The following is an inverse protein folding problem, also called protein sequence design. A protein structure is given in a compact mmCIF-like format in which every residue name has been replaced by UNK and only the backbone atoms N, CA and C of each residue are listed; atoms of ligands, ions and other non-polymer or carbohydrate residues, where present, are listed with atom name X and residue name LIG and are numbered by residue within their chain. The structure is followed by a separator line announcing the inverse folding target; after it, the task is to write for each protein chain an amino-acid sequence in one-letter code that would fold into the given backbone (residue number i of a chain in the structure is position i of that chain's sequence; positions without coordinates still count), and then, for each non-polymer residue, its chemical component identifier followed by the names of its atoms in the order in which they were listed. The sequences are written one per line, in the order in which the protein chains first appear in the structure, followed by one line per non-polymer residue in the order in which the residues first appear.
data_IF_677406406438
#
_entry.id   IF_677406406438
#
_cell.length_a   1.000
_cell.length_b   1.000
_cell.length_c   1.000
_cell.angle_alpha   90.00
_cell.angle_beta   90.00
_cell.angle_gamma   90.00
#
_symmetry.space_group_name_H-M   'P 1'
#
loop_
_entity.id
_entity.type
_entity.pdbx_description
1 polymer ?
#
# COMPACT_ATOMS: atom_id res chain seq x y z
N UNK A 1 65.96 0.84 3.26
CA UNK A 1 65.09 1.21 2.86
C UNK A 1 64.19 0.22 1.76
N UNK A 2 63.08 0.18 1.91
CA UNK A 2 62.08 -0.64 0.78
C UNK A 2 61.74 0.49 -0.38
N UNK A 3 62.62 0.28 -1.48
CA UNK A 3 62.19 1.04 -2.86
C UNK A 3 61.06 0.90 -3.48
N UNK A 4 59.97 1.57 -3.40
CA UNK A 4 58.81 1.55 -4.21
C UNK A 4 59.73 1.07 -5.74
N UNK A 5 60.99 1.08 -6.47
CA UNK A 5 61.09 0.43 -7.67
C UNK A 5 61.10 -1.57 -7.53
N UNK A 6 61.41 -2.01 -6.04
CA UNK A 6 61.56 -3.09 -6.41
C UNK A 6 60.52 -3.85 -6.30
N UNK A 7 59.33 -2.67 -5.43
CA UNK A 7 57.68 -3.24 -5.23
C UNK A 7 57.03 -3.28 -6.64
N UNK A 8 56.99 -2.37 -7.42
CA UNK A 8 56.48 -2.40 -8.95
C UNK A 8 57.06 -3.24 -9.83
N UNK A 9 58.43 -3.75 -9.51
CA UNK A 9 58.76 -5.07 -10.12
C UNK A 9 58.47 -6.45 -9.92
N UNK A 10 57.92 -6.41 -8.41
CA UNK A 10 57.91 -7.87 -7.90
C UNK A 10 56.09 -8.28 -8.63
N UNK A 11 55.19 -7.56 -9.52
CA UNK A 11 54.27 -7.75 -9.56
C UNK A 11 53.16 -7.80 -8.59
N UNK A 12 53.31 -7.77 -7.34
CA UNK A 12 52.54 -7.17 -6.30
C UNK A 12 51.30 -5.95 -6.70
N UNK A 13 51.25 -4.84 -7.29
CA UNK A 13 50.94 -4.06 -7.01
C UNK A 13 49.64 -4.15 -8.15
N UNK A 14 49.46 -5.30 -9.10
CA UNK A 14 48.72 -5.78 -10.18
C UNK A 14 47.63 -6.45 -9.57
N UNK A 15 48.47 -7.42 -8.33
CA UNK A 15 47.77 -8.36 -7.59
C UNK A 15 46.71 -7.44 -6.41
N UNK A 16 46.86 -6.15 -6.11
CA UNK A 16 46.26 -5.68 -5.15
C UNK A 16 45.04 -4.91 -6.06
N UNK A 17 45.49 -4.34 -7.39
CA UNK A 17 44.91 -3.55 -8.10
C UNK A 17 43.65 -4.39 -8.59
N UNK A 18 43.62 -6.02 -9.16
CA UNK A 18 42.60 -6.53 -9.09
C UNK A 18 41.96 -7.02 -8.26
N UNK A 19 42.54 -7.53 -6.77
CA UNK A 19 41.37 -7.28 -5.91
C UNK A 19 40.76 -5.94 -5.21
N UNK A 20 41.18 -5.29 -5.90
CA UNK A 20 40.80 -3.95 -5.18
C UNK A 20 39.50 -3.45 -6.56
N UNK A 21 39.82 -4.01 -7.60
CA UNK A 21 38.66 -3.84 -8.85
C UNK A 21 37.69 -5.06 -8.34
N UNK A 22 38.14 -6.14 -8.06
CA UNK A 22 37.09 -6.97 -7.61
C UNK A 22 36.05 -6.89 -6.25
N UNK A 23 36.42 -6.09 -5.36
CA UNK A 23 36.24 -5.96 -4.39
C UNK A 23 35.43 -4.13 -4.77
N UNK A 24 35.45 -3.87 -5.26
CA UNK A 24 34.76 -2.49 -5.54
C UNK A 24 33.51 -2.83 -6.59
N UNK A 25 33.79 -4.03 -7.57
CA UNK A 25 32.34 -4.79 -7.80
C UNK A 25 31.70 -5.65 -7.34
N UNK A 26 32.26 -6.26 -6.64
CA UNK A 26 31.31 -6.47 -5.19
C UNK A 26 30.41 -5.29 -4.75
N UNK A 27 30.96 -4.21 -4.37
CA UNK A 27 30.39 -3.12 -3.54
C UNK A 27 29.30 -2.27 -4.63
N UNK A 28 29.37 -2.44 -5.40
CA UNK A 28 28.56 -1.85 -6.73
C UNK A 28 27.38 -2.96 -6.89
N UNK A 29 27.48 -4.34 -6.91
CA UNK A 29 26.58 -5.11 -7.14
C UNK A 29 25.83 -5.24 -5.84
N UNK A 30 26.37 -5.29 -4.67
CA UNK A 30 25.61 -5.48 -3.24
C UNK A 30 24.89 -4.27 -3.38
N UNK A 31 25.26 -3.03 -3.40
CA UNK A 31 24.94 -1.40 -3.70
C UNK A 31 23.35 -1.67 -4.17
N UNK A 32 23.48 -2.26 -5.58
CA UNK A 32 22.67 -2.30 -6.93
C UNK A 32 21.22 -2.99 -6.21
N UNK A 33 21.68 -4.26 -5.36
CA UNK A 33 20.76 -5.17 -4.79
C UNK A 33 19.73 -4.53 -3.71
N UNK A 34 20.77 -3.96 -2.97
CA UNK A 34 20.07 -3.05 -1.72
C UNK A 34 19.40 -1.94 -2.28
N UNK A 35 19.60 -0.96 -3.55
CA UNK A 35 19.00 -0.27 -3.70
C UNK A 35 17.45 -0.96 -4.55
N UNK A 36 18.10 -1.68 -5.38
CA UNK A 36 16.55 -2.04 -5.64
C UNK A 36 15.41 -2.74 -4.51
N UNK A 37 15.92 -3.76 -3.45
CA UNK A 37 15.63 -3.71 -2.30
C UNK A 37 14.84 -2.85 -1.54
N UNK A 38 14.91 -1.99 -1.46
CA UNK A 38 15.05 -0.56 -0.62
C UNK A 38 13.82 -0.16 -1.22
N UNK A 39 13.90 -0.06 -2.70
CA UNK A 39 12.87 0.82 -3.81
C UNK A 39 11.70 -0.09 -4.06
N UNK A 40 11.83 -1.63 -4.05
CA UNK A 40 10.78 -2.91 -3.99
C UNK A 40 10.37 -3.44 -2.83
N UNK A 41 10.63 -3.10 -1.48
CA UNK A 41 9.88 -3.62 -0.47
C UNK A 41 8.76 -2.44 0.28
N UNK A 42 9.01 -1.15 -0.49
CA UNK A 42 8.20 -0.39 0.03
C UNK A 42 6.62 -0.27 -1.27
N UNK A 43 6.51 -1.12 -2.16
CA UNK A 43 5.51 -1.47 -2.93
C UNK A 43 4.39 -2.75 -2.26
N UNK A 44 5.18 -3.75 -1.54
CA UNK A 44 5.05 -4.88 -0.70
C UNK A 44 4.51 -4.53 0.78
N UNK A 45 4.58 -3.20 1.14
CA UNK A 45 4.15 -3.21 2.60
C UNK A 45 2.75 -2.67 2.66
N UNK A 46 1.77 -3.37 3.91
CA UNK A 46 0.75 -2.92 3.80
C UNK A 46 0.50 -1.42 4.08
N UNK A 47 0.04 -0.69 3.10
CA UNK A 47 -0.62 0.54 3.10
C UNK A 47 -2.10 0.91 4.55
N UNK A 48 -1.65 1.83 5.24
CA UNK A 48 -2.03 2.14 6.29
C UNK A 48 -3.86 2.52 6.05
N UNK A 49 -4.56 2.30 6.34
CA UNK A 49 -5.97 2.23 5.96
C UNK A 49 -7.11 3.55 6.36
N UNK A 50 -7.09 4.45 5.56
CA UNK A 50 -7.83 5.82 6.65
C UNK A 50 -9.22 5.05 6.29
N UNK A 51 -9.96 6.15 7.21
CA UNK A 51 -11.49 6.24 6.94
C UNK A 51 -11.58 8.18 6.81
N UNK A 52 -12.59 8.24 6.37
CA UNK A 52 -13.12 9.81 6.43
C UNK A 52 -14.66 9.76 5.54
N UNK A 53 -15.12 11.17 5.64
CA UNK A 53 -16.30 11.10 5.01
C UNK A 53 -15.96 12.28 3.86
N UNK A 54 -16.55 11.82 2.71
CA UNK A 54 -16.52 12.43 1.44
C UNK A 54 -18.30 12.81 1.02
N UNK A 55 -18.00 14.44 0.85
CA UNK A 55 -19.39 14.98 0.53
C UNK A 55 -18.65 15.28 -1.30
N UNK A 56 -19.30 14.66 -2.07
CA UNK A 56 -19.32 14.92 -3.41
C UNK A 56 -20.06 16.09 -4.37
N UNK A 57 -19.71 16.89 -5.06
CA UNK A 57 -20.17 18.25 -5.76
C UNK A 57 -21.74 17.75 -6.02
N UNK A 58 -22.58 17.13 -5.82
CA UNK A 58 -24.32 17.04 -5.80
C UNK A 58 -24.50 16.95 -4.38
N UNK A 59 -23.92 16.97 -3.39
CA UNK A 59 -23.36 17.27 -1.70
C UNK A 59 -24.40 15.57 -1.46
N UNK A 60 -23.93 14.55 -1.67
CA UNK A 60 -24.11 13.53 -1.53
C UNK A 60 -23.10 12.93 -0.74
N UNK A 61 -23.22 12.71 0.60
CA UNK A 61 -22.23 12.31 1.93
C UNK A 61 -22.03 10.90 2.31
N UNK A 62 -20.76 10.05 1.80
CA UNK A 62 -20.42 8.94 1.92
C UNK A 62 -18.99 8.85 2.73
N UNK A 63 -19.31 7.68 3.97
CA UNK A 63 -18.18 6.88 4.32
C UNK A 63 -16.84 6.59 3.08
N UNK A 64 -15.92 6.84 3.25
CA UNK A 64 -14.76 6.45 2.24
C UNK A 64 -13.81 5.68 3.56
N UNK A 65 -13.67 4.30 3.35
CA UNK A 65 -12.44 3.63 3.58
C UNK A 65 -11.65 2.96 2.43
N UNK A 66 -10.53 3.14 2.99
CA UNK A 66 -9.12 2.83 1.82
C UNK A 66 -8.27 3.31 2.06
N UNK A 67 -6.90 3.03 1.30
CA UNK A 67 -5.74 3.13 0.81
C UNK A 67 -5.43 4.80 0.09
N UNK A 68 -4.99 5.61 0.98
CA UNK A 68 -4.46 6.65 -0.01
C UNK A 68 -3.60 6.15 -1.16
N UNK A 69 -4.26 6.02 -2.18
CA UNK A 69 -2.69 5.92 -3.57
C UNK A 69 -2.20 6.94 -4.00
N UNK A 70 -2.36 7.90 -4.79
CA UNK A 70 -1.86 8.68 -5.08
C UNK A 70 -2.69 10.17 -4.71
N UNK A 71 -1.54 11.35 -4.53
CA UNK A 71 -2.19 13.03 -4.80
C UNK A 71 -1.63 13.41 -4.91
N UNK A 72 -2.19 14.25 -5.85
CA UNK A 72 -2.25 15.02 -7.01
C UNK A 72 -2.52 16.61 -6.93
N UNK A 73 -1.98 17.39 -7.11
CA UNK A 73 -2.60 18.93 -6.95
C UNK A 73 -2.88 19.41 -8.71
N UNK A 74 -4.33 19.70 -8.75
CA UNK A 74 -4.63 19.86 -10.13
C UNK A 74 -5.10 21.06 -9.67
N UNK A 75 -5.40 21.77 -11.18
CA UNK A 75 -6.17 23.32 -11.34
C UNK A 75 -7.58 23.56 -11.06
N UNK A 76 -7.87 24.51 -10.54
CA UNK A 76 -9.57 24.53 -10.11
C UNK A 76 -9.76 24.87 -11.71
N UNK A 77 -9.86 25.31 -12.22
CA UNK A 77 -9.90 24.86 -13.84
C UNK A 77 -10.60 23.72 -14.75
N UNK A 78 -9.03 23.07 -14.14
CA UNK A 78 -9.82 21.98 -14.90
C UNK A 78 -10.49 20.61 -14.28
N UNK A 79 -11.11 21.15 -13.10
CA UNK A 79 -12.23 20.42 -11.88
C UNK A 79 -13.26 21.26 -12.23
N UNK A 80 -13.68 22.58 -12.67
CA UNK A 80 -14.75 22.89 -12.68
C UNK A 80 -15.25 23.06 -14.51
N UNK A 81 -14.53 22.45 -15.16
CA UNK A 81 -14.74 21.93 -17.02
C UNK A 81 -15.21 20.57 -16.29
N UNK A 82 -15.53 19.98 -15.02
CA UNK A 82 -15.95 18.70 -15.07
C UNK A 82 -16.98 18.29 -13.60
N UNK A 83 -17.50 19.40 -13.96
CA UNK A 83 -18.64 20.02 -13.03
C UNK A 83 -18.64 19.76 -11.17
N UNK A 84 -17.07 19.78 -11.12
CA UNK A 84 -17.10 19.84 -9.70
C UNK A 84 -16.67 21.37 -9.24
N UNK A 85 -17.98 21.12 -7.72
CA UNK A 85 -18.28 22.56 -7.47
C UNK A 85 -16.65 23.07 -6.85
N UNK A 86 -16.51 24.11 -6.71
CA UNK A 86 -15.06 24.39 -6.02
C UNK A 86 -15.32 25.82 -5.14
N UNK A 87 -14.71 26.42 -4.09
CA UNK A 87 -14.98 27.08 -3.20
C UNK A 87 -14.38 27.98 -3.86
N UNK A 88 -14.61 29.56 -4.34
CA UNK A 88 -13.85 30.83 -5.05
C UNK A 88 -12.67 31.14 -4.37
N UNK A 89 -12.01 31.25 -5.53
CA UNK A 89 -10.88 31.84 -5.02
C UNK A 89 -9.60 31.02 -5.21
N UNK A 90 -9.85 29.64 -5.11
CA UNK A 90 -8.77 28.56 -5.38
C UNK A 90 -8.33 28.34 -6.70
N UNK A 91 -6.53 28.42 -6.55
CA UNK A 91 -6.45 28.05 -8.18
C UNK A 91 -5.76 26.76 -8.74
N UNK A 92 -5.15 25.90 -6.92
CA UNK A 92 -4.83 24.54 -7.21
C UNK A 92 -5.99 24.17 -6.53
N UNK A 93 -5.98 22.48 -6.13
CA UNK A 93 -6.66 22.15 -5.22
C UNK A 93 -6.07 20.65 -5.23
N UNK A 94 -6.19 19.60 -3.93
CA UNK A 94 -5.77 18.46 -4.10
C UNK A 94 -6.62 17.57 -4.14
N UNK A 95 -6.06 16.52 -5.32
CA UNK A 95 -7.14 15.79 -5.43
C UNK A 95 -6.40 14.12 -4.82
N UNK A 96 -7.42 13.18 -4.08
CA UNK A 96 -6.89 11.50 -3.82
C UNK A 96 -7.28 11.00 -4.58
N UNK A 97 -6.48 10.11 -4.95
CA UNK A 97 -7.41 8.56 -5.77
C UNK A 97 -7.03 7.55 -4.41
N UNK A 98 -8.03 7.17 -3.99
CA UNK A 98 -8.67 6.22 -2.54
C UNK A 98 -8.36 4.78 -3.70
N UNK A 99 -7.48 4.17 -3.27
CA UNK A 99 -7.99 2.52 -3.56
C UNK A 99 -8.88 1.95 -2.15
N UNK A 100 -10.41 1.56 -3.11
CA UNK A 100 -11.43 1.88 -2.00
C UNK A 100 -11.93 0.03 -2.12
N UNK A 101 -12.07 -0.61 -1.29
CA UNK A 101 -12.57 -1.96 -1.07
C UNK A 101 -14.01 -2.25 -1.44
N UNK A 102 -14.37 -3.72 -1.13
CA UNK A 102 -15.67 -4.14 -1.06
C UNK A 102 -16.44 -3.65 -2.72
N UNK A 103 -15.44 -3.76 -3.85
CA UNK A 103 -16.14 -3.85 -5.23
C UNK A 103 -17.31 -4.54 -5.30
N UNK A 104 -17.79 -5.68 -4.81
CA UNK A 104 -19.58 -5.71 -4.73
C UNK A 104 -20.36 -4.63 -4.55
N UNK A 105 -20.18 -3.49 -3.38
CA UNK A 105 -21.09 -3.39 -3.15
C UNK A 105 -21.35 -1.67 -3.97
N UNK A 106 -19.87 -1.02 -4.33
CA UNK A 106 -19.47 -0.05 -4.97
C UNK A 106 -19.18 0.29 -6.35
N UNK A 107 -18.81 -0.86 -7.21
CA UNK A 107 -18.96 -1.46 -8.36
C UNK A 107 -17.15 -0.87 -8.68
N UNK A 108 -16.54 -0.29 -8.21
CA UNK A 108 -15.26 0.36 -8.50
C UNK A 108 -13.83 -0.13 -7.28
N UNK A 109 -12.24 -0.18 -7.61
CA UNK A 109 -11.58 -0.43 -6.62
C UNK A 109 -10.96 1.10 -6.26
N UNK A 110 -11.21 1.98 -7.38
CA UNK A 110 -10.68 3.35 -6.96
C UNK A 110 -12.07 3.96 -6.55
N UNK A 111 -11.79 5.24 -6.08
CA UNK A 111 -12.39 6.49 -5.90
C UNK A 111 -11.61 7.77 -5.94
N UNK A 112 -12.34 8.87 -7.07
CA UNK A 112 -11.55 9.93 -6.71
C UNK A 112 -12.17 10.72 -5.96
N UNK A 113 -11.47 11.31 -4.77
CA UNK A 113 -11.88 12.55 -3.77
C UNK A 113 -11.37 14.22 -3.98
N UNK A 114 -11.88 15.01 -3.78
CA UNK A 114 -11.30 16.38 -4.02
C UNK A 114 -11.13 16.81 -2.69
N UNK A 115 -10.11 16.97 -2.11
CA UNK A 115 -9.78 17.39 -0.73
C UNK A 115 -10.70 18.99 -0.03
N UNK A 116 -11.50 19.57 -1.36
CA UNK A 116 -12.46 20.17 -0.69
C UNK A 116 -13.73 19.73 0.25
N UNK A 117 -13.64 17.87 -0.47
CA UNK A 117 -15.36 17.63 0.27
C UNK A 117 -14.74 16.38 1.10
N UNK A 118 -13.26 16.29 1.37
CA UNK A 118 -13.11 15.51 2.14
C UNK A 118 -12.64 16.08 3.69
N UNK A 119 -13.31 14.97 5.04
CA UNK A 119 -13.10 15.65 6.47
C UNK A 119 -11.70 14.88 6.46
N UNK A 120 -11.41 15.18 7.77
CA UNK A 120 -10.24 14.62 8.63
C UNK A 120 -10.23 13.36 7.99
N UNK A 121 -8.78 12.62 7.76
CA UNK A 121 -8.28 11.02 7.72
C UNK A 121 -8.08 10.55 8.92
N UNK A 122 -8.53 9.66 9.82
CA UNK A 122 -8.80 8.85 10.55
C UNK A 122 -7.82 7.87 9.93
N UNK A 123 -7.15 6.93 11.25
CA UNK A 123 -6.70 5.59 11.03
C UNK A 123 -6.82 4.63 12.06
N UNK A 124 -7.82 4.17 12.37
CA UNK A 124 -8.44 3.41 12.80
C UNK A 124 -7.70 1.78 12.91
N UNK A 125 -7.32 1.94 14.35
CA UNK A 125 -6.72 0.26 14.97
C UNK A 125 -7.30 -1.11 14.23
N UNK A 126 -8.55 -0.79 14.51
CA UNK A 126 -9.73 -2.14 14.53
C UNK A 126 -9.90 -1.97 13.03
N UNK A 127 -9.30 -1.26 12.06
CA UNK A 127 -10.19 -1.64 10.38
C UNK A 127 -9.06 -3.35 10.10
N UNK A 128 -9.66 -3.76 9.28
CA UNK A 128 -8.81 -4.96 8.74
C UNK A 128 -9.26 -4.59 7.22
N UNK A 129 -8.62 -5.28 6.71
CA UNK A 129 -8.32 -5.84 5.39
C UNK A 129 -8.25 -7.21 5.15
N UNK A 130 -9.24 -7.48 4.34
CA UNK A 130 -9.65 -8.94 3.80
C UNK A 130 -9.43 -9.47 2.69
N UNK A 131 -8.40 -9.88 1.78
CA UNK A 131 -8.33 -9.99 0.34
C UNK A 131 -9.04 -11.35 0.34
N UNK A 132 -10.23 -10.88 -0.72
CA UNK A 132 -11.30 -11.83 -0.93
C UNK A 132 -10.46 -12.32 -2.44
N UNK A 133 -10.82 -13.93 -2.99
CA UNK A 133 -10.63 -14.56 -4.01
C UNK A 133 -11.71 -13.53 -5.20
N UNK A 134 -12.24 -13.39 -5.20
CA UNK A 134 -13.77 -12.07 -6.11
C UNK A 134 -13.76 -10.95 -5.18
N UNK A 135 -13.47 -9.91 -6.32
CA UNK A 135 -13.42 -8.43 -6.13
C UNK A 135 -12.67 -8.05 -4.88
N UNK A 136 -11.70 -8.67 -4.94
CA UNK A 136 -10.45 -7.82 -4.37
C UNK A 136 -10.48 -7.47 -2.70
N UNK A 137 -10.10 -6.51 -2.57
CA UNK A 137 -9.80 -6.11 -1.20
C UNK A 137 -11.59 -5.51 -0.51
N UNK A 138 -11.42 -6.00 0.39
CA UNK A 138 -12.42 -6.19 1.89
C UNK A 138 -11.81 -5.22 3.02
N UNK A 139 -12.57 -3.79 3.16
CA UNK A 139 -11.90 -3.38 4.12
C UNK A 139 -13.47 -3.22 4.97
N UNK A 140 -13.08 -3.05 6.63
CA UNK A 140 -14.49 -3.56 7.57
C UNK A 140 -13.71 -3.48 8.85
N UNK A 141 -14.88 -3.78 9.65
CA UNK A 141 -14.48 -4.27 11.05
C UNK A 141 -14.72 -5.61 11.65
N UNK A 142 -14.14 -6.21 12.06
CA UNK A 142 -14.65 -7.82 12.97
C UNK A 142 -15.27 -7.16 13.67
N UNK A 143 -16.71 -7.66 13.71
CA UNK A 143 -17.56 -7.95 14.68
C UNK A 143 -17.94 -9.05 15.22
N UNK A 144 -18.27 -9.67 15.08
CA UNK A 144 -18.66 -11.34 14.98
C UNK A 144 -18.50 -12.65 14.31
N UNK A 145 -17.89 -13.69 15.09
CA UNK A 145 -17.60 -14.63 13.32
C UNK A 145 -18.48 -15.17 13.79
N UNK A 146 -19.42 -15.89 13.14
CA UNK A 146 -20.32 -17.04 12.53
C UNK A 146 -20.14 -18.13 12.18
N UNK A 147 -20.61 -19.14 12.57
CA UNK A 147 -20.13 -20.68 12.02
C UNK A 147 -21.72 -20.97 11.69
N UNK A 148 -22.26 -21.64 10.66
CA UNK A 148 -23.47 -21.87 10.73
C UNK A 148 -24.51 -21.50 11.02
N UNK A 149 -24.48 -19.70 10.90
CA UNK A 149 -25.65 -19.05 11.52
C UNK A 149 -25.55 -18.77 13.20
N UNK A 150 -24.72 -20.05 13.63
CA UNK A 150 -24.71 -19.49 15.23
C UNK A 150 -23.36 -18.48 15.59
N UNK A 151 -23.81 -17.74 16.36
CA UNK A 151 -22.58 -16.43 17.01
C UNK A 151 -21.58 -17.67 17.55
N UNK A 152 -20.23 -17.68 17.78
CA UNK A 152 -18.93 -18.62 17.81
C UNK A 152 -17.72 -17.76 18.50
N UNK A 153 -17.81 -16.36 18.43
CA UNK A 153 -17.35 -15.31 19.08
C UNK A 153 -17.34 -14.10 18.33
N UNK A 154 -17.27 -12.63 19.44
CA UNK A 154 -17.61 -11.88 19.02
C UNK A 154 -16.33 -10.80 20.33
N UNK A 155 -16.20 -9.80 19.95
CA UNK A 155 -15.15 -8.89 20.56
C UNK A 155 -13.98 -9.27 20.34
N UNK A 156 -13.02 -8.87 21.73
CA UNK A 156 -11.75 -9.26 21.59
C UNK A 156 -11.47 -10.74 21.05
N UNK A 157 -12.13 -11.76 21.42
CA UNK A 157 -11.87 -13.09 21.25
C UNK A 157 -12.61 -12.85 19.70
N UNK A 158 -13.06 -12.78 19.03
CA UNK A 158 -13.42 -12.59 17.34
C UNK A 158 -12.38 -12.94 16.60
N UNK A 159 -11.02 -12.07 16.79
CA UNK A 159 -10.00 -12.43 15.74
C UNK A 159 -9.52 -13.41 16.09
N UNK A 160 -8.89 -13.92 17.28
CA UNK A 160 -8.79 -15.17 17.53
C UNK A 160 -9.35 -16.18 17.04
N UNK A 161 -10.60 -16.17 17.17
CA UNK A 161 -11.59 -17.48 16.41
C UNK A 161 -11.48 -17.43 15.16
N UNK A 162 -11.62 -15.98 14.15
CA UNK A 162 -11.40 -16.01 12.62
C UNK A 162 -10.21 -16.75 12.13
N UNK A 163 -8.61 -16.78 12.96
CA UNK A 163 -7.88 -17.32 12.07
C UNK A 163 -8.30 -18.93 11.71
N UNK A 164 -8.24 -20.08 12.60
CA UNK A 164 -8.11 -21.14 12.32
C UNK A 164 -9.46 -21.19 11.05
N UNK A 165 -10.48 -20.61 11.01
CA UNK A 165 -11.52 -20.57 10.27
C UNK A 165 -11.13 -20.12 8.71
N UNK A 166 -10.50 -19.05 9.08
CA UNK A 166 -9.72 -18.73 7.18
C UNK A 166 -8.77 -19.82 7.23
N UNK A 167 -7.80 -20.66 7.79
CA UNK A 167 -7.45 -21.24 7.05
C UNK A 167 -7.65 -22.94 7.15
N UNK A 168 -8.82 -23.19 7.39
CA UNK A 168 -9.78 -24.16 7.19
C UNK A 168 -10.22 -23.84 5.89
N UNK A 169 -10.72 -22.55 5.16
CA UNK A 169 -11.34 -22.40 4.50
C UNK A 169 -10.97 -22.35 3.25
N UNK A 170 -9.14 -21.94 3.66
CA UNK A 170 -8.46 -21.76 2.44
C UNK A 170 -7.68 -23.00 2.48
N UNK A 171 -7.72 -24.00 3.13
CA UNK A 171 -7.20 -25.38 2.45
C UNK A 171 -8.40 -26.18 2.38
N UNK A 172 -9.84 -26.46 2.25
CA UNK A 172 -10.45 -26.62 1.53
C UNK A 172 -10.66 -26.19 0.32
N UNK A 173 -10.33 -25.35 -0.45
CA UNK A 173 -9.89 -24.64 -1.69
C UNK A 173 -9.39 -25.19 -2.23
N UNK A 174 -8.42 -25.18 -1.85
CA UNK A 174 -6.72 -25.84 -2.48
C UNK A 174 -7.29 -27.17 -3.05
N UNK A 175 -7.94 -28.00 -1.96
CA UNK A 175 -8.21 -28.99 -2.68
C UNK A 175 -9.35 -29.52 -3.32
N UNK A 176 -10.20 -27.99 -4.03
CA UNK A 176 -11.28 -28.17 -4.93
C UNK A 176 -10.35 -27.91 -5.95
N UNK A 177 -9.06 -27.05 -6.12
CA UNK A 177 -8.61 -26.60 -7.35
C UNK A 177 -7.51 -27.85 -8.16
N UNK A 178 -7.17 -28.36 -6.81
CA UNK A 178 -6.27 -29.75 -7.59
C UNK A 178 -7.74 -31.15 -8.23
#
# INVERSE_FOLDING_TARGET
MHDIRTWFKSGTPWIWLNAAAVSMSLIMVFGLLILIAVRGLGYFWPADIVETWYTDGEGNRSRLIGEIWETETVSAAQLAENNVTLPEGLEHVTRYLIKVGNRDLYGADFKVAIAVGLEEFTWPEELVRIERREWGNFYGRLLVVKEQGRVVAEGDEAWAALQPRLERAVALYDRIEE
#
